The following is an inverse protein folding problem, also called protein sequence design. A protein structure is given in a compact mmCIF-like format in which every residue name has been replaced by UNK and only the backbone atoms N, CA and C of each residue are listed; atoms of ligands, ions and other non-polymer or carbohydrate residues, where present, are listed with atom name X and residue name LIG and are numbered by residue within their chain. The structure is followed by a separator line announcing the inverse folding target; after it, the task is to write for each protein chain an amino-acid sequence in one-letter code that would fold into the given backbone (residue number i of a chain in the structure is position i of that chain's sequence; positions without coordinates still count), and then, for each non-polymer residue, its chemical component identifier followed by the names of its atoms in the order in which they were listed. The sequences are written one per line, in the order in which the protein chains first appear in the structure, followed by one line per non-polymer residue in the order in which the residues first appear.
data_IF_662587071994
#
_entry.id   IF_662587071994
#
_cell.length_a   1.000
_cell.length_b   1.000
_cell.length_c   1.000
_cell.angle_alpha   90.00
_cell.angle_beta   90.00
_cell.angle_gamma   90.00
#
_symmetry.space_group_name_H-M   'P 1'
#
loop_
_entity.id
_entity.type
_entity.pdbx_description
1 polymer ?
#
# COMPACT_ATOMS: atom_id res chain seq x y z
N UNK A 1 19.05 -25.11 -8.67
CA UNK A 1 20.01 -24.17 -9.10
C UNK A 1 18.57 -22.65 -9.31
N UNK A 2 17.47 -22.96 -8.73
CA UNK A 2 16.40 -21.59 -9.31
C UNK A 2 16.25 -21.11 -7.45
N UNK A 3 16.17 -21.33 -6.80
CA UNK A 3 15.84 -20.96 -5.44
C UNK A 3 16.78 -19.38 -5.22
N UNK A 4 18.36 -19.72 -5.23
CA UNK A 4 18.94 -18.83 -5.22
C UNK A 4 18.91 -17.28 -5.74
N UNK A 5 17.78 -17.58 -7.39
CA UNK A 5 17.65 -16.11 -8.18
C UNK A 5 16.36 -15.85 -7.68
N UNK A 6 15.38 -16.94 -7.88
CA UNK A 6 14.41 -15.89 -6.98
C UNK A 6 14.22 -15.47 -5.81
N UNK A 7 14.78 -15.64 -5.20
CA UNK A 7 15.49 -15.19 -3.32
C UNK A 7 15.72 -13.79 -3.91
N UNK A 8 17.08 -13.90 -4.50
CA UNK A 8 17.15 -12.12 -4.67
C UNK A 8 16.83 -11.42 -5.69
N UNK A 9 15.55 -11.74 -6.24
CA UNK A 9 14.54 -11.40 -7.01
C UNK A 9 13.75 -10.68 -6.46
N UNK A 10 13.03 -11.71 -4.96
CA UNK A 10 12.40 -10.97 -4.03
C UNK A 10 12.99 -9.89 -3.28
N UNK A 11 14.38 -10.20 -3.03
CA UNK A 11 14.58 -8.72 -2.27
C UNK A 11 15.40 -7.86 -3.04
N UNK A 12 15.32 -7.31 -4.03
CA UNK A 12 15.55 -6.44 -4.90
C UNK A 12 14.13 -5.83 -5.28
N UNK A 13 12.85 -6.64 -5.48
CA UNK A 13 11.52 -5.82 -5.33
C UNK A 13 11.44 -5.22 -4.16
N UNK A 14 11.77 -5.51 -2.89
CA UNK A 14 11.26 -5.19 -1.54
C UNK A 14 11.91 -4.24 -1.80
N UNK A 15 13.24 -4.11 -1.89
CA UNK A 15 14.28 -2.45 -1.59
C UNK A 15 12.98 -1.68 -2.58
N UNK A 16 13.05 -2.26 -3.98
CA UNK A 16 12.46 -0.75 -4.68
C UNK A 16 11.15 -0.51 -4.26
N UNK A 17 10.33 -1.31 -3.39
CA UNK A 17 8.80 -1.32 -2.96
C UNK A 17 8.87 -0.55 -1.68
N UNK A 18 10.22 -0.81 -0.73
CA UNK A 18 10.48 -0.24 0.45
C UNK A 18 11.07 1.09 0.42
N UNK A 19 11.64 1.63 -0.65
CA UNK A 19 12.17 2.94 -0.97
C UNK A 19 11.03 3.67 -2.01
N UNK A 20 10.26 3.05 -2.62
CA UNK A 20 8.53 3.93 -3.04
C UNK A 20 7.55 4.44 -1.61
N UNK A 21 7.64 3.50 -0.88
CA UNK A 21 6.95 3.63 0.38
C UNK A 21 7.88 5.16 1.56
N UNK A 22 9.02 5.18 1.62
CA UNK A 22 9.75 5.96 2.06
C UNK A 22 9.53 7.54 1.08
N UNK A 23 9.65 7.29 -0.03
CA UNK A 23 9.51 8.35 -0.67
C UNK A 23 7.92 8.91 -0.92
N UNK A 24 6.68 8.20 -0.52
CA UNK A 24 5.61 8.37 0.05
C UNK A 24 4.96 9.14 1.07
N UNK A 25 5.90 8.63 1.89
CA UNK A 25 6.23 8.99 3.38
C UNK A 25 6.56 10.09 3.91
N UNK A 26 7.63 10.25 3.11
CA UNK A 26 8.43 11.58 2.77
C UNK A 26 7.39 12.84 2.37
N UNK A 27 6.94 12.53 1.16
CA UNK A 27 5.84 13.46 0.52
C UNK A 27 4.83 13.85 1.37
N UNK A 28 4.30 12.75 2.08
CA UNK A 28 2.92 12.90 3.62
C UNK A 28 3.30 13.66 4.29
N UNK A 29 4.91 13.67 5.10
CA UNK A 29 5.04 14.73 5.85
C UNK A 29 5.17 15.65 5.24
N UNK A 30 5.69 16.13 4.32
CA UNK A 30 5.89 17.51 4.01
C UNK A 30 4.90 18.29 3.35
N UNK A 31 3.87 17.48 2.83
CA UNK A 31 2.08 17.80 2.66
C UNK A 31 1.70 17.73 4.12
N UNK A 32 1.63 17.05 4.89
CA UNK A 32 1.24 17.52 6.37
C UNK A 32 1.73 18.63 7.14
N UNK A 33 3.38 19.26 6.86
CA UNK A 33 4.01 20.40 7.23
C UNK A 33 3.49 21.19 6.85
N UNK A 34 3.05 21.29 5.66
CA UNK A 34 2.49 22.73 4.40
C UNK A 34 1.27 22.92 4.87
N UNK A 35 0.44 22.31 5.46
CA UNK A 35 -0.73 22.66 6.06
C UNK A 35 -0.49 22.86 7.22
N UNK A 36 -0.38 22.44 8.32
CA UNK A 36 0.24 23.06 9.63
C UNK A 36 0.43 24.47 9.71
N UNK A 37 1.57 24.75 8.85
CA UNK A 37 2.13 26.42 8.55
C UNK A 37 1.16 27.09 7.96
N UNK A 38 -0.10 26.54 6.96
CA UNK A 38 -1.14 27.55 6.72
C UNK A 38 -1.97 27.72 8.00
N UNK A 39 -2.22 26.84 8.56
CA UNK A 39 -3.45 26.98 9.88
C UNK A 39 -2.49 27.93 11.00
N UNK A 40 -1.62 27.99 10.96
CA UNK A 40 -0.34 28.63 11.78
C UNK A 40 -0.63 30.61 11.42
N UNK A 41 -1.21 30.77 9.92
CA UNK A 41 -1.41 31.84 9.19
C UNK A 41 0.34 32.02 8.80
N UNK A 42 1.00 31.25 8.27
CA UNK A 42 1.70 30.69 7.14
C UNK A 42 1.14 31.09 5.83
N UNK A 43 1.64 31.84 5.00
CA UNK A 43 1.49 32.20 3.04
C UNK A 43 1.84 30.45 2.78
N UNK A 44 0.84 29.63 2.46
CA UNK A 44 1.39 28.50 1.85
C UNK A 44 0.76 28.87 0.11
N UNK A 45 1.74 28.06 -0.36
CA UNK A 45 1.09 28.23 -2.32
C UNK A 45 0.85 27.00 -2.37
N UNK A 46 -0.55 27.04 -3.04
CA UNK A 46 -1.71 26.08 -3.23
C UNK A 46 -1.34 25.56 -4.55
N UNK A 47 -0.27 26.37 -5.44
CA UNK A 47 0.33 25.42 -6.48
C UNK A 47 1.58 24.37 -6.06
N UNK A 48 2.42 24.63 -4.99
CA UNK A 48 2.82 24.17 -4.57
C UNK A 48 2.33 22.47 -3.83
N UNK A 49 1.19 22.53 -3.12
CA UNK A 49 0.55 21.74 -2.69
C UNK A 49 -0.13 20.81 -3.67
N UNK A 50 -0.85 20.62 -4.62
CA UNK A 50 -1.35 20.16 -6.09
C UNK A 50 -0.19 19.59 -6.57
N UNK A 51 0.99 20.75 -6.63
CA UNK A 51 2.29 19.61 -7.21
C UNK A 51 2.98 18.64 -6.49
N UNK A 52 2.97 18.54 -5.00
CA UNK A 52 3.22 17.39 -4.55
C UNK A 52 2.10 16.45 -4.20
N UNK A 53 1.22 16.82 -4.66
CA UNK A 53 -0.27 15.86 -4.64
C UNK A 53 -0.52 15.30 -5.54
N UNK A 54 -0.05 15.92 -6.83
CA UNK A 54 0.47 15.04 -8.73
C UNK A 54 1.49 13.96 -8.01
N UNK A 55 2.85 14.47 -7.50
CA UNK A 55 3.66 13.77 -6.75
C UNK A 55 3.58 12.47 -6.46
N UNK A 56 2.42 12.84 -5.11
CA UNK A 56 1.81 11.67 -4.84
C UNK A 56 1.39 10.83 -5.48
N UNK A 57 0.74 11.07 -6.17
CA UNK A 57 -0.31 9.96 -7.23
C UNK A 57 0.57 9.51 -8.15
N UNK A 58 1.61 10.35 -8.69
CA UNK A 58 2.63 9.49 -9.44
C UNK A 58 3.24 8.71 -8.82
N UNK A 59 3.80 8.43 -7.98
CA UNK A 59 4.81 7.58 -6.98
C UNK A 59 3.58 6.24 -6.75
N UNK A 60 2.13 6.38 -6.47
CA UNK A 60 1.07 5.72 -6.22
C UNK A 60 0.85 4.59 -7.46
N UNK A 61 0.80 5.77 -9.06
CA UNK A 61 0.57 4.94 -10.04
C UNK A 61 1.93 3.56 -9.76
N UNK A 62 3.27 3.95 -10.16
CA UNK A 62 4.48 3.25 -9.92
C UNK A 62 4.49 2.30 -9.04
N UNK A 63 3.98 2.59 -7.77
CA UNK A 63 3.50 1.36 -6.71
C UNK A 63 2.43 0.57 -7.32
N UNK A 64 1.15 0.82 -7.83
CA UNK A 64 0.34 0.42 -8.47
C UNK A 64 0.88 -0.59 -9.42
N UNK A 65 1.74 0.22 -10.60
CA UNK A 65 2.62 -0.77 -11.64
C UNK A 65 3.69 -1.93 -11.36
N UNK A 66 4.04 -1.82 -9.89
CA UNK A 66 5.09 -3.05 -9.56
C UNK A 66 4.10 -4.09 -8.81
N UNK A 67 3.45 -3.95 -8.04
CA UNK A 67 2.48 -4.65 -7.33
C UNK A 67 0.98 -5.74 -8.23
N UNK A 68 0.49 -4.72 -9.71
CA UNK A 68 -0.59 -4.94 -10.32
C UNK A 68 0.13 -4.42 -12.18
N UNK A 69 0.83 -5.14 -12.63
CA UNK A 69 1.07 -5.34 -13.94
C UNK A 69 -0.57 -5.87 -14.41
N UNK A 70 -1.72 -5.18 -15.02
CA UNK A 70 -2.69 -5.72 -15.17
C UNK A 70 -2.29 -6.27 -17.22
N UNK A 71 -2.32 -7.45 -17.25
CA UNK A 71 -2.24 -8.24 -19.10
C UNK A 71 -1.30 -7.59 -19.76
N UNK A 72 -1.06 -9.35 -19.62
CA UNK A 72 -0.34 -10.18 -21.11
C UNK A 72 1.02 -9.99 -20.62
N UNK A 73 1.96 -10.87 -20.79
CA UNK A 73 3.16 -11.78 -20.99
C UNK A 73 3.59 -11.56 -19.37
N UNK A 74 4.00 -12.66 -19.00
CA UNK A 74 4.90 -13.28 -18.30
C UNK A 74 6.07 -12.46 -17.12
N UNK A 75 5.69 -11.77 -16.76
CA UNK A 75 6.68 -10.80 -15.70
C UNK A 75 6.20 -11.09 -13.75
N UNK A 76 6.75 -12.22 -13.68
CA UNK A 76 7.41 -12.95 -12.68
C UNK A 76 6.85 -12.24 -11.41
N UNK A 77 6.79 -10.96 -11.24
CA UNK A 77 7.11 -10.22 -9.43
C UNK A 77 5.87 -10.42 -8.69
N UNK A 78 4.80 -10.40 -9.26
CA UNK A 78 3.36 -10.05 -8.46
C UNK A 78 2.96 -11.94 -7.84
N UNK A 79 3.76 -12.61 -9.04
CA UNK A 79 3.23 -14.24 -8.72
C UNK A 79 4.27 -14.61 -7.56
N UNK A 80 5.05 -14.29 -7.84
CA UNK A 80 6.77 -14.21 -6.89
C UNK A 80 6.20 -13.65 -5.87
N UNK A 81 5.96 -12.84 -5.39
CA UNK A 81 5.07 -12.01 -4.15
C UNK A 81 4.03 -12.95 -4.09
N UNK A 82 3.20 -13.33 -4.52
CA UNK A 82 2.08 -13.93 -3.82
C UNK A 82 2.64 -15.63 -3.68
N UNK A 83 3.65 -16.09 -4.06
CA UNK A 83 3.98 -17.60 -3.82
C UNK A 83 5.16 -17.28 -3.07
N UNK A 84 5.20 -16.33 -2.08
CA UNK A 84 6.07 -15.97 -0.92
C UNK A 84 5.05 -15.70 0.34
N UNK A 85 5.06 -16.35 1.34
CA UNK A 85 5.39 -16.56 2.76
C UNK A 85 5.93 -15.62 3.47
N UNK A 86 5.53 -14.04 4.14
CA UNK A 86 5.76 -13.49 5.38
C UNK A 86 5.48 -14.28 6.48
N UNK A 87 6.99 -14.62 6.83
CA UNK A 87 6.81 -15.64 8.59
C UNK A 87 7.91 -14.88 9.28
N UNK A 88 7.23 -14.04 10.98
CA UNK A 88 8.26 -14.08 11.93
C UNK A 88 9.19 -14.87 12.62
N UNK A 89 10.33 -14.97 11.78
CA UNK A 89 11.37 -16.15 12.50
C UNK A 89 11.78 -15.61 14.06
N UNK A 90 11.55 -14.50 14.54
CA UNK A 90 11.96 -14.38 15.29
C UNK A 90 11.44 -13.27 16.27
N UNK A 91 10.55 -13.12 17.55
CA UNK A 91 9.83 -12.63 17.88
C UNK A 91 10.76 -12.34 19.93
N UNK A 92 10.75 -11.28 19.62
CA UNK A 92 11.44 -10.57 20.84
C UNK A 92 10.85 -9.47 21.80
N UNK A 93 10.88 -9.76 23.32
CA UNK A 93 10.78 -9.01 23.99
C UNK A 93 11.50 -7.55 24.56
N UNK A 94 12.86 -8.22 24.41
CA UNK A 94 13.96 -7.44 24.69
C UNK A 94 13.86 -5.87 23.76
N UNK A 95 14.50 -5.07 23.77
CA UNK A 95 14.56 -3.69 23.35
C UNK A 95 15.26 -3.10 22.23
N UNK A 96 14.89 -3.26 21.06
CA UNK A 96 15.75 -3.39 20.25
C UNK A 96 15.79 -2.19 19.69
N UNK A 97 17.50 -1.11 19.61
CA UNK A 97 17.90 -0.06 19.37
C UNK A 97 17.65 0.45 18.17
N UNK A 98 18.00 -0.36 16.97
CA UNK A 98 18.05 -0.05 15.45
C UNK A 98 16.74 -0.15 15.02
N UNK A 99 15.45 -0.95 15.71
CA UNK A 99 14.17 -1.05 15.53
C UNK A 99 13.59 0.52 15.70
N UNK A 100 13.98 0.72 16.73
CA UNK A 100 13.56 2.08 17.46
C UNK A 100 13.70 3.22 16.64
N UNK A 101 15.18 3.22 15.66
CA UNK A 101 15.75 4.16 15.29
C UNK A 101 14.85 4.42 14.15
N UNK A 102 14.67 3.45 13.32
CA UNK A 102 14.22 3.06 11.97
C UNK A 102 12.65 3.46 11.93
N UNK A 103 12.19 2.99 12.95
CA UNK A 103 10.94 3.54 13.23
C UNK A 103 10.48 4.61 13.57
N UNK A 104 11.33 5.70 14.36
CA UNK A 104 11.26 6.79 14.54
C UNK A 104 11.05 6.79 16.00
N UNK A 105 10.83 5.72 16.94
CA UNK A 105 10.60 5.59 18.42
C UNK A 105 9.24 5.00 18.07
N UNK A 106 8.71 4.99 17.15
CA UNK A 106 7.60 4.15 17.20
C UNK A 106 7.15 2.74 17.65
N UNK A 107 8.23 1.83 17.46
CA UNK A 107 8.44 0.88 17.76
C UNK A 107 9.46 0.24 18.61
N UNK A 108 9.66 -0.31 20.04
CA UNK A 108 10.83 -0.61 20.76
C UNK A 108 10.73 -1.97 21.18
N UNK A 109 10.75 -2.66 20.89
CA UNK A 109 10.22 -4.47 20.52
C UNK A 109 9.17 -4.92 19.59
N UNK A 110 10.05 -6.14 19.36
CA UNK A 110 9.07 -6.64 18.19
C UNK A 110 8.44 -8.05 18.90
N UNK A 111 7.36 -7.92 19.57
CA UNK A 111 6.70 -8.75 20.35
C UNK A 111 5.45 -9.78 19.60
N UNK A 112 4.41 -10.39 20.41
CA UNK A 112 3.61 -11.25 19.95
C UNK A 112 2.38 -10.41 19.79
N UNK A 113 2.23 -9.65 20.84
CA UNK A 113 1.15 -8.47 20.39
C UNK A 113 1.24 -7.49 19.31
N UNK A 114 2.20 -7.13 18.77
CA UNK A 114 2.55 -6.15 17.64
C UNK A 114 2.77 -6.71 16.28
N UNK A 115 3.12 -8.13 16.39
CA UNK A 115 3.61 -9.00 15.41
C UNK A 115 2.01 -9.21 14.20
N UNK A 116 0.99 -9.61 15.27
CA UNK A 116 -0.51 -9.48 14.07
C UNK A 116 -1.36 -8.24 13.33
N UNK A 117 -0.34 -7.05 14.37
CA UNK A 117 -0.98 -5.53 13.75
C UNK A 117 0.10 -5.33 12.66
N UNK A 118 1.43 -5.72 12.32
CA UNK A 118 2.26 -5.06 11.58
C UNK A 118 1.59 -6.05 10.34
N UNK A 119 1.18 -7.49 10.58
CA UNK A 119 1.50 -8.34 9.55
C UNK A 119 -0.11 -8.18 9.16
N UNK A 120 -0.99 -7.44 9.49
CA UNK A 120 -2.51 -7.23 9.07
C UNK A 120 -2.78 -7.19 7.57
N UNK A 121 -3.63 -8.29 7.09
CA UNK A 121 -3.60 -8.41 5.42
C UNK A 121 -5.34 -7.93 5.20
N UNK A 122 -5.83 -7.69 6.50
CA UNK A 122 -7.43 -7.26 6.64
C UNK A 122 -7.62 -6.44 6.16
N UNK A 123 -8.45 -5.59 5.54
CA UNK A 123 -8.97 -4.00 4.97
C UNK A 123 -9.27 -3.33 6.14
N UNK A 124 -9.18 -2.10 6.19
CA UNK A 124 -9.77 -1.43 7.32
C UNK A 124 -11.35 -1.21 7.07
N UNK A 125 -12.16 -1.38 7.99
CA UNK A 125 -13.97 -1.51 8.06
C UNK A 125 -14.11 -0.31 6.90
N UNK A 126 -13.72 0.76 6.70
CA UNK A 126 -14.69 1.72 6.01
C UNK A 126 -14.37 1.10 4.09
N UNK A 127 -12.83 0.79 4.20
CA UNK A 127 -13.06 -0.05 3.07
C UNK A 127 -13.39 -1.03 2.79
N UNK A 128 -13.63 -1.77 3.51
CA UNK A 128 -14.77 -3.24 3.41
C UNK A 128 -15.69 -2.59 3.12
N UNK A 129 -16.28 -2.09 3.73
CA UNK A 129 -17.89 -1.29 3.17
C UNK A 129 -18.32 -0.64 2.22
N UNK A 130 -16.85 0.01 1.39
CA UNK A 130 -16.99 0.74 -0.13
C UNK A 130 -17.11 -0.67 -0.70
N UNK A 131 -16.28 -1.69 -0.39
CA UNK A 131 -16.30 -2.60 -1.42
C UNK A 131 -17.16 -3.14 -2.06
N UNK A 132 -17.96 -3.59 -0.34
CA UNK A 132 -19.24 -4.04 -0.20
C UNK A 132 -20.40 -3.11 -1.17
N UNK A 133 -20.13 -1.91 -1.12
CA UNK A 133 -21.13 -0.91 -1.19
C UNK A 133 -20.94 -1.19 -3.08
N UNK A 134 -19.70 -0.85 -3.57
CA UNK A 134 -19.68 -1.32 -4.82
C UNK A 134 -19.81 -2.81 -5.63
N UNK A 135 -19.92 -3.79 -5.12
CA UNK A 135 -20.35 -5.07 -5.67
C UNK A 135 -21.40 -5.13 -5.62
N UNK A 136 -22.42 -4.20 -4.47
CA UNK A 136 -24.08 -4.54 -4.48
C UNK A 136 -24.28 -3.30 -5.84
N UNK A 137 -23.58 -2.22 -6.01
CA UNK A 137 -24.17 -1.24 -6.95
C UNK A 137 -23.61 -2.36 -8.26
N UNK A 138 -22.64 -3.17 -8.78
CA UNK A 138 -22.72 -3.98 -9.90
C UNK A 138 -23.75 -4.97 -10.23
N UNK A 139 -24.01 -5.47 -9.30
CA UNK A 139 -24.87 -6.51 -9.04
C UNK A 139 -26.27 -6.11 -9.75
N UNK A 140 -26.99 -4.81 -8.67
CA UNK A 140 -28.09 -4.53 -8.80
C UNK A 140 -28.61 -3.67 -10.48
N UNK A 141 -26.99 -3.20 -10.80
CA UNK A 141 -27.33 -2.80 -12.91
C UNK A 141 -27.19 -3.92 -13.79
N UNK A 142 -26.13 -5.19 -12.87
CA UNK A 142 -26.31 -6.34 -14.13
C UNK A 142 -27.90 -6.91 -14.27
N UNK A 143 -28.42 -7.22 -12.93
CA UNK A 143 -30.22 -7.52 -12.62
C UNK A 143 -30.88 -6.67 -14.06
N UNK A 144 -31.06 -5.35 -13.47
CA UNK A 144 -31.69 -4.89 -14.58
C UNK A 144 -31.18 -4.68 -16.33
N UNK A 145 -30.14 -5.04 -16.80
CA UNK A 145 -29.91 -5.50 -18.05
C UNK A 145 -30.52 -6.82 -18.71
N UNK A 146 -30.76 -7.61 -17.87
CA UNK A 146 -30.94 -9.28 -18.03
C UNK A 146 -32.35 -9.42 -17.98
N UNK A 147 -33.22 -8.21 -17.08
CA UNK A 147 -35.00 -7.57 -17.62
C UNK A 147 -35.02 -7.25 -18.76
N UNK A 148 -34.01 -5.91 -19.18
CA UNK A 148 -34.39 -5.63 -20.62
C UNK A 148 -34.33 -6.14 -21.51
N UNK A 149 -33.33 -7.53 -21.24
CA UNK A 149 -32.87 -8.49 -22.55
C UNK A 149 -34.30 -9.36 -22.70
N UNK A 150 -35.11 -10.07 -21.41
CA UNK A 150 -36.13 -10.49 -21.37
C UNK A 150 -37.41 -10.12 -21.76
N UNK A 151 -37.78 -9.01 -22.19
CA UNK A 151 -38.66 -8.20 -22.63
C UNK A 151 -38.62 -8.16 -23.95
N UNK A 152 -37.48 -8.11 -24.87
CA UNK A 152 -37.45 -8.10 -26.54
C UNK A 152 -37.47 -9.45 -26.57
N UNK A 153 -37.86 -10.39 -26.03
CA UNK A 153 -37.74 -12.01 -26.51
C UNK A 153 -39.47 -12.80 -26.20
#
# INVERSE_FOLDING_TARGET
MDQSIAQQKIKDLTTEIEGKIQQVNATVCDLLYSLDLQEQGGKCDWSDIVQKFCSLSSTFSKLEQILRKPGIDFDDNAKLLKMTQLVPQIVSLEHDNTLQEITEGRLSTFDHNIVPILLRTKLKPDVEDEELSIDRDRLSKQIDVNKQVSFFM
#
